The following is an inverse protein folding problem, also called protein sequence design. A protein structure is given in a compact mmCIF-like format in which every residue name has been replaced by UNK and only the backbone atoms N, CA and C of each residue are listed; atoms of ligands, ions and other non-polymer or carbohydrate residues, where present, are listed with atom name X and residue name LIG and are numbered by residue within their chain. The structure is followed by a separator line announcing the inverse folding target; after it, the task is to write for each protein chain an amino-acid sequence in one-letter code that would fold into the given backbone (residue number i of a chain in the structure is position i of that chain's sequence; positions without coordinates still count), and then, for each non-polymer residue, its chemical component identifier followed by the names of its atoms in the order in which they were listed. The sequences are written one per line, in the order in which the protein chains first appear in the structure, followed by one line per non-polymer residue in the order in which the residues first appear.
data_IF_945573863269
#
_entry.id   IF_945573863269
#
_cell.length_a   1.000
_cell.length_b   1.000
_cell.length_c   1.000
_cell.angle_alpha   90.00
_cell.angle_beta   90.00
_cell.angle_gamma   90.00
#
_symmetry.space_group_name_H-M   'P 1'
#
loop_
_entity.id
_entity.type
_entity.pdbx_description
1 polymer ?
#
# COMPACT_ATOMS: atom_id res chain seq x y z
N UNK A 1 -28.64 11.71 -5.10
CA UNK A 1 -27.82 11.87 -4.33
C UNK A 1 -26.99 10.82 -3.33
N UNK A 2 -26.55 9.70 -3.93
CA UNK A 2 -25.91 8.90 -3.27
C UNK A 2 -24.92 9.04 -1.90
N UNK A 3 -25.36 8.37 -0.64
CA UNK A 3 -24.35 8.68 0.51
C UNK A 3 -23.17 7.70 -0.16
N UNK A 4 -21.81 8.12 -0.51
CA UNK A 4 -21.21 7.99 -1.09
C UNK A 4 -20.58 7.01 0.31
N UNK A 5 -20.43 5.78 0.31
CA UNK A 5 -19.94 4.70 0.95
C UNK A 5 -18.61 4.42 1.31
N UNK A 6 -18.79 3.64 2.14
CA UNK A 6 -17.19 2.76 2.88
C UNK A 6 -16.69 2.14 0.95
N UNK A 7 -15.44 1.73 0.92
CA UNK A 7 -15.29 0.83 0.02
C UNK A 7 -16.10 -0.59 -0.29
N UNK A 8 -16.05 -1.33 -0.80
CA UNK A 8 -16.80 -2.45 -0.48
C UNK A 8 -15.41 -3.78 -0.89
N UNK A 9 -14.14 -2.66 -1.84
CA UNK A 9 -13.37 -4.41 -2.18
C UNK A 9 -12.27 -3.08 -2.32
N UNK A 10 -10.86 -4.12 -2.20
CA UNK A 10 -9.77 -3.23 -2.73
C UNK A 10 -8.98 -3.82 -3.46
N UNK A 11 -8.00 -2.79 -4.80
CA UNK A 11 -7.52 -3.24 -5.19
C UNK A 11 -5.99 -2.63 -5.02
N UNK A 12 -4.87 -2.98 -4.58
CA UNK A 12 -3.26 -2.86 -4.58
C UNK A 12 -2.52 -3.31 -5.30
N UNK A 13 -1.69 -2.65 -6.61
CA UNK A 13 -1.04 -2.53 -7.26
C UNK A 13 0.55 -2.58 -7.02
N UNK A 14 1.02 -3.28 -6.77
CA UNK A 14 2.23 -3.39 -6.18
C UNK A 14 3.66 -3.57 -7.58
N UNK A 15 4.45 -2.44 -7.84
CA UNK A 15 5.41 -2.43 -8.89
C UNK A 15 7.05 -1.99 -7.85
N UNK A 16 7.90 -2.70 -7.67
CA UNK A 16 9.07 -2.47 -7.17
C UNK A 16 10.11 -1.32 -7.91
N UNK A 17 9.36 -1.08 -9.18
CA UNK A 17 9.86 0.18 -10.13
C UNK A 17 9.18 1.23 -10.17
N UNK A 18 9.94 2.61 -10.03
CA UNK A 18 9.02 3.71 -10.17
C UNK A 18 8.43 4.10 -11.63
N UNK A 19 7.77 4.74 -12.32
CA UNK A 19 7.22 5.10 -13.38
C UNK A 19 8.58 5.91 -14.12
N UNK A 20 8.85 5.44 -15.22
CA UNK A 20 9.63 5.51 -16.15
C UNK A 20 9.05 6.50 -17.19
N UNK A 21 8.04 6.46 -17.45
CA UNK A 21 6.92 7.49 -18.73
C UNK A 21 5.41 7.49 -17.69
N UNK A 22 5.34 8.93 -18.60
CA UNK A 22 3.65 9.11 -17.99
C UNK A 22 2.73 8.30 -17.31
N UNK A 23 1.73 8.58 -16.73
CA UNK A 23 0.99 7.79 -15.77
C UNK A 23 0.04 8.68 -15.59
N UNK A 24 -0.47 9.03 -16.59
CA UNK A 24 -1.83 9.50 -16.00
C UNK A 24 -3.42 9.66 -15.42
N UNK A 25 -3.44 8.10 -15.03
CA UNK A 25 -4.79 7.73 -14.40
C UNK A 25 -4.14 7.38 -13.06
N UNK A 26 -2.98 7.35 -12.61
CA UNK A 26 -2.35 6.76 -11.94
C UNK A 26 -2.07 8.38 -10.57
N UNK A 27 -1.54 9.28 -11.76
CA UNK A 27 -1.53 10.57 -10.79
C UNK A 27 -2.39 11.06 -10.49
N UNK A 28 -3.44 10.79 -11.58
CA UNK A 28 -5.09 11.36 -11.41
C UNK A 28 -5.34 10.34 -9.93
N UNK A 29 -5.17 9.22 -9.51
CA UNK A 29 -5.33 8.61 -8.56
C UNK A 29 -4.59 9.20 -7.21
N UNK A 30 -3.11 9.37 -7.49
CA UNK A 30 -2.76 10.44 -6.53
C UNK A 30 -2.98 11.91 -6.44
N UNK A 31 -3.22 12.69 -7.02
CA UNK A 31 -3.96 13.83 -6.95
C UNK A 31 -4.97 14.50 -5.78
N UNK A 32 -6.19 13.02 -6.74
CA UNK A 32 -7.42 12.86 -5.93
C UNK A 32 -7.88 12.08 -4.50
N UNK A 33 -6.17 11.47 -4.28
CA UNK A 33 -6.41 10.80 -3.28
C UNK A 33 -5.40 10.83 -1.88
N UNK A 34 -5.23 10.29 -1.19
CA UNK A 34 -3.95 9.92 0.09
C UNK A 34 -2.53 9.70 -0.74
N UNK A 35 -1.70 10.11 -0.35
CA UNK A 35 -0.38 9.39 -0.48
C UNK A 35 0.84 9.62 0.54
N UNK A 36 1.63 8.70 0.78
CA UNK A 36 2.52 8.45 2.05
C UNK A 36 3.46 7.38 2.02
N UNK A 37 4.37 7.42 2.95
CA UNK A 37 5.42 6.63 2.88
C UNK A 37 5.55 5.64 3.59
N UNK A 38 5.33 4.07 3.36
CA UNK A 38 5.83 2.97 3.70
C UNK A 38 7.09 2.89 4.68
N UNK A 39 7.55 2.84 6.21
CA UNK A 39 9.05 2.41 6.15
C UNK A 39 9.24 0.97 5.73
N UNK A 40 10.29 0.21 5.74
CA UNK A 40 10.39 -0.86 5.85
C UNK A 40 11.79 -1.18 7.10
N UNK A 41 11.40 -2.88 7.51
CA UNK A 41 12.02 -3.57 8.42
C UNK A 41 13.54 -3.99 7.39
N UNK A 42 14.56 -3.84 8.29
CA UNK A 42 15.96 -3.95 7.38
C UNK A 42 16.25 -5.92 7.34
N UNK A 43 15.47 -6.73 8.23
CA UNK A 43 15.47 -7.90 8.66
C UNK A 43 14.68 -9.14 7.25
N UNK A 44 13.87 -8.27 6.67
CA UNK A 44 13.48 -8.88 5.42
C UNK A 44 13.61 -8.10 4.15
N UNK A 45 13.56 -9.09 3.18
CA UNK A 45 14.09 -8.46 1.47
C UNK A 45 12.72 -8.96 1.16
N UNK A 46 11.45 -8.93 1.61
CA UNK A 46 10.42 -9.36 0.65
C UNK A 46 9.66 -8.31 1.53
N UNK A 47 9.50 -7.63 0.32
CA UNK A 47 8.71 -6.43 0.54
C UNK A 47 7.15 -6.27 0.69
N UNK A 48 6.30 -7.35 -0.23
CA UNK A 48 5.02 -7.83 -0.42
C UNK A 48 4.77 -8.59 0.96
N UNK A 49 5.40 -8.87 1.90
CA UNK A 49 5.09 -9.95 2.77
C UNK A 49 4.99 -8.73 3.64
N UNK A 50 5.65 -7.76 3.71
CA UNK A 50 6.02 -6.69 5.02
C UNK A 50 4.87 -5.84 4.73
N UNK A 51 4.85 -5.33 3.60
CA UNK A 51 3.58 -5.02 3.19
C UNK A 51 1.87 -5.45 3.28
N UNK A 52 1.89 -6.41 3.10
CA UNK A 52 0.75 -7.21 3.79
C UNK A 52 0.70 -7.40 5.69
N UNK A 53 2.43 -6.93 6.12
CA UNK A 53 1.94 -7.08 7.62
C UNK A 53 2.22 -8.54 8.10
N UNK A 54 2.55 -9.64 7.48
CA UNK A 54 2.53 -11.10 7.34
C UNK A 54 3.98 -11.43 7.76
N UNK A 55 4.48 -10.20 7.92
CA UNK A 55 6.75 -10.69 8.28
C UNK A 55 6.68 -10.12 9.70
N UNK A 56 7.17 -11.66 10.28
CA UNK A 56 7.77 -12.01 11.63
C UNK A 56 8.95 -12.81 11.52
N UNK A 57 9.57 -12.59 12.57
CA UNK A 57 11.31 -13.38 12.58
C UNK A 57 10.51 -14.95 12.81
N UNK A 58 9.63 -15.05 13.44
CA UNK A 58 9.68 -16.67 14.63
C UNK A 58 8.41 -17.18 14.19
N UNK A 59 7.44 -16.31 12.90
CA UNK A 59 5.82 -17.25 12.55
C UNK A 59 6.04 -16.82 10.78
N UNK A 60 5.22 -18.36 11.05
CA UNK A 60 4.90 -18.10 9.26
C UNK A 60 3.80 -17.18 8.80
N UNK A 61 3.90 -16.87 7.78
CA UNK A 61 2.82 -15.93 7.20
C UNK A 61 2.01 -16.35 7.60
N UNK A 62 1.22 -17.36 7.33
CA UNK A 62 0.03 -17.92 7.97
C UNK A 62 -0.87 -18.00 9.17
N UNK A 63 0.05 -17.65 9.94
CA UNK A 63 -0.19 -17.80 11.47
C UNK A 63 -0.18 -16.69 11.70
N UNK A 64 0.91 -15.56 11.44
CA UNK A 64 0.42 -13.97 11.49
C UNK A 64 -0.17 -13.52 10.74
N UNK A 65 -0.76 -14.18 9.85
CA UNK A 65 -2.26 -13.79 9.26
C UNK A 65 -3.46 -14.17 9.85
N UNK A 66 -3.52 -15.99 9.97
CA UNK A 66 -4.66 -16.38 11.31
C UNK A 66 -4.71 -14.91 12.34
N UNK A 67 -3.64 -14.17 12.93
CA UNK A 67 -3.12 -13.78 14.71
C UNK A 67 -3.65 -12.54 14.39
N UNK A 68 -3.72 -11.97 13.45
CA UNK A 68 -3.40 -10.44 12.78
C UNK A 68 -5.29 -9.79 12.14
N UNK A 69 -5.75 -10.72 11.00
CA UNK A 69 -6.23 -10.76 10.41
C UNK A 69 -7.63 -11.63 10.13
N UNK A 70 -7.26 -12.88 10.92
CA UNK A 70 -8.48 -13.68 11.04
C UNK A 70 -9.00 -14.41 9.77
N UNK A 71 -10.04 -13.91 9.61
CA UNK A 71 -10.67 -14.63 8.25
C UNK A 71 -10.73 -13.22 6.66
N UNK A 72 -10.20 -12.12 7.24
CA UNK A 72 -9.66 -11.26 6.04
C UNK A 72 -9.59 -11.89 4.64
N UNK A 73 -10.16 -11.45 3.89
CA UNK A 73 -9.87 -12.50 2.65
C UNK A 73 -8.95 -11.69 1.82
N UNK A 74 -8.13 -11.84 1.74
CA UNK A 74 -6.64 -11.65 1.27
C UNK A 74 -6.07 -12.16 0.34
N UNK A 75 -6.02 -12.08 -1.30
CA UNK A 75 -5.69 -12.58 -2.16
C UNK A 75 -4.47 -12.03 -2.84
N UNK A 76 -3.20 -12.50 -3.09
CA UNK A 76 -2.05 -12.47 -4.17
C UNK A 76 -1.93 -13.23 -4.67
N UNK A 77 -1.85 -12.31 -6.19
CA UNK A 77 -1.46 -12.67 -7.15
C UNK A 77 -0.36 -12.10 -7.70
N UNK A 78 0.66 -12.74 -8.63
CA UNK A 78 1.50 -12.67 -9.04
C UNK A 78 0.82 -12.36 -10.39
N UNK A 79 1.39 -11.14 -11.37
CA UNK A 79 0.82 -10.53 -12.33
C UNK A 79 1.44 -11.40 -13.41
N UNK A 80 0.33 -12.12 -14.34
CA UNK A 80 0.64 -12.56 -15.94
C UNK A 80 -0.65 -11.67 -16.57
N UNK A 81 0.22 -11.96 -18.06
CA UNK A 81 -0.97 -11.60 -19.08
C UNK A 81 -2.71 -11.72 -18.64
N UNK A 82 -2.67 -13.18 -18.34
CA UNK A 82 -3.89 -13.52 -18.28
C UNK A 82 -4.66 -13.19 -16.79
N UNK A 83 -4.11 -12.68 -16.21
CA UNK A 83 -4.40 -12.30 -14.79
C UNK A 83 -5.74 -11.15 -14.92
N UNK A 84 -6.87 -12.07 -14.36
CA UNK A 84 -8.27 -10.98 -14.51
C UNK A 84 -7.22 -9.75 -12.69
N UNK A 85 -7.56 -8.45 -13.40
CA UNK A 85 -7.57 -7.39 -12.92
C UNK A 85 -8.87 -6.85 -12.08
N UNK A 86 -9.70 -7.76 -12.11
CA UNK A 86 -11.00 -6.97 -11.46
C UNK A 86 -11.22 -7.03 -10.27
N UNK A 87 -11.26 -5.87 -9.26
CA UNK A 87 -11.84 -6.44 -8.14
C UNK A 87 -13.14 -7.45 -8.22
N UNK A 88 -12.79 -8.33 -6.47
CA UNK A 88 -13.44 -9.22 -6.43
C UNK A 88 -14.70 -8.67 -5.45
N UNK A 89 -15.71 -8.68 -5.15
CA UNK A 89 -16.55 -7.90 -4.29
C UNK A 89 -16.17 -8.87 -3.08
N UNK A 90 -16.09 -7.47 -1.88
CA UNK A 90 -15.69 -7.84 -0.71
C UNK A 90 -14.74 -8.70 -0.23
N UNK A 91 -13.25 -8.40 -1.16
CA UNK A 91 -11.81 -8.77 -1.18
C UNK A 91 -10.72 -7.97 -1.13
N UNK A 92 -9.61 -8.18 -0.50
CA UNK A 92 -8.76 -7.13 -0.52
C UNK A 92 -7.56 -8.24 -1.92
N UNK A 93 -7.61 -7.68 -2.94
CA UNK A 93 -6.53 -8.31 -4.06
C UNK A 93 -5.30 -7.50 -4.76
N UNK A 94 -4.52 -7.96 -3.93
CA UNK A 94 -2.59 -7.36 -4.21
C UNK A 94 -2.61 -8.32 -5.79
N UNK A 95 -2.03 -7.57 -6.41
CA UNK A 95 -1.81 -7.83 -7.81
C UNK A 95 -0.04 -7.05 -7.69
N UNK A 96 0.87 -8.20 -7.63
CA UNK A 96 2.69 -7.98 -7.54
C UNK A 96 3.25 -8.20 -9.01
N UNK A 97 3.45 -7.02 -9.41
CA UNK A 97 4.14 -6.57 -10.65
C UNK A 97 5.67 -6.88 -10.90
N UNK A 98 6.64 -7.57 -9.77
CA UNK A 98 7.82 -7.31 -9.26
C UNK A 98 8.78 -8.44 -10.75
N UNK A 99 7.92 -8.79 -11.50
CA UNK A 99 8.35 -9.89 -12.37
C UNK A 99 8.01 -9.15 -13.71
N UNK A 100 7.76 -8.30 -13.69
CA UNK A 100 7.00 -7.49 -15.18
C UNK A 100 7.24 -6.10 -15.76
N UNK A 101 8.50 -6.10 -16.16
CA UNK A 101 8.87 -4.80 -17.32
C UNK A 101 8.32 -3.47 -17.54
N UNK A 102 6.67 -4.10 -17.88
CA UNK A 102 5.44 -3.23 -18.74
C UNK A 102 4.85 -2.35 -17.78
N UNK A 103 4.88 -3.05 -16.54
CA UNK A 103 3.81 -2.91 -15.09
C UNK A 103 2.99 -1.33 -15.13
N UNK A 104 3.92 -0.83 -15.85
CA UNK A 104 3.16 0.85 -16.05
C UNK A 104 2.18 0.94 -16.96
N UNK A 105 2.34 0.35 -18.01
CA UNK A 105 1.22 0.40 -18.70
C UNK A 105 -0.23 -0.10 -18.46
N UNK A 106 0.04 -1.26 -17.82
CA UNK A 106 -1.13 -1.77 -17.37
C UNK A 106 -1.76 -1.61 -16.18
N UNK A 107 -1.02 -1.04 -15.38
CA UNK A 107 -1.80 -0.72 -13.77
C UNK A 107 -1.99 1.21 -14.52
N UNK A 108 -1.64 2.02 -14.93
CA UNK A 108 -2.33 3.39 -16.04
C UNK A 108 -3.41 2.79 -16.57
N UNK A 109 -3.49 1.75 -17.37
CA UNK A 109 -4.52 1.50 -18.00
C UNK A 109 -5.88 0.87 -16.76
N UNK A 110 -5.64 0.10 -15.83
CA UNK A 110 -6.25 -0.54 -14.73
C UNK A 110 -6.86 0.72 -14.33
N UNK A 111 -6.13 1.67 -13.93
CA UNK A 111 -6.23 2.71 -13.20
C UNK A 111 -7.27 3.70 -13.90
N UNK A 112 -7.64 3.87 -15.55
CA UNK A 112 -8.53 4.47 -15.65
C UNK A 112 -10.09 4.24 -15.56
N UNK A 113 -10.29 2.73 -15.21
CA UNK A 113 -11.60 2.37 -15.45
C UNK A 113 -12.43 2.59 -13.69
N UNK A 114 -13.37 2.92 -14.11
CA UNK A 114 -14.38 3.57 -13.39
C UNK A 114 -14.63 2.64 -11.68
N UNK A 115 -14.54 2.76 -11.15
CA UNK A 115 -14.53 1.20 -9.93
C UNK A 115 -14.96 2.13 -8.44
N UNK A 116 -16.38 2.87 -8.40
CA UNK A 116 -17.14 3.45 -7.34
C UNK A 116 -17.03 3.04 -5.75
N UNK A 117 -17.10 1.47 -5.39
CA UNK A 117 -16.79 0.79 -4.66
C UNK A 117 -15.59 -0.05 -4.27
N UNK A 118 -14.47 0.74 -4.74
CA UNK A 118 -12.85 0.08 -4.77
C UNK A 118 -12.15 0.92 -4.41
N UNK A 119 -11.57 0.62 -3.27
CA UNK A 119 -10.56 1.58 -3.01
C UNK A 119 -9.17 1.09 -4.07
N UNK A 120 -8.69 1.70 -4.91
CA UNK A 120 -7.31 1.37 -5.25
C UNK A 120 -6.42 1.72 -4.87
N UNK A 121 -5.38 0.98 -4.72
CA UNK A 121 -4.08 1.53 -4.20
C UNK A 121 -3.04 1.16 -4.85
N UNK A 122 -1.86 1.51 -4.84
CA UNK A 122 -0.70 1.60 -6.08
C UNK A 122 0.30 2.02 -5.00
N UNK A 123 1.47 1.04 -5.03
CA UNK A 123 2.56 0.96 -4.38
C UNK A 123 3.77 0.84 -5.20
N UNK A 124 5.00 1.57 -4.37
CA UNK A 124 6.48 1.28 -5.63
C UNK A 124 7.35 1.30 -4.13
N UNK A 125 8.34 0.71 -4.68
CA UNK A 125 9.73 0.79 -4.04
C UNK A 125 10.19 2.23 -4.35
N UNK A 126 10.98 2.41 -3.49
CA UNK A 126 11.91 4.03 -3.62
C UNK A 126 13.27 3.93 -2.91
N UNK A 127 14.50 4.44 -3.15
CA UNK A 127 15.55 4.71 -2.50
C UNK A 127 15.55 5.82 -2.23
N UNK A 128 16.22 5.82 -0.85
CA UNK A 128 16.33 6.97 -0.45
C UNK A 128 17.33 8.14 -0.56
N UNK A 129 17.76 9.42 -0.66
CA UNK A 129 19.05 9.25 -1.11
C UNK A 129 19.71 10.57 0.54
N UNK A 130 18.62 10.64 1.22
CA UNK A 130 19.19 11.36 2.32
C UNK A 130 17.50 11.13 3.51
N UNK A 131 18.00 10.65 4.83
CA UNK A 131 17.25 10.67 5.92
C UNK A 131 16.73 12.32 5.93
N UNK A 132 15.21 12.33 6.40
CA UNK A 132 14.93 13.91 6.70
C UNK A 132 14.84 13.51 8.01
N UNK A 133 15.50 14.26 8.62
CA UNK A 133 15.71 14.89 10.08
C UNK A 133 14.15 14.84 10.63
N UNK A 134 13.45 13.68 11.92
CA UNK A 134 12.58 14.50 12.79
C UNK A 134 11.41 13.80 12.12
N UNK A 135 10.62 12.47 12.05
CA UNK A 135 9.41 12.59 11.85
C UNK A 135 8.53 11.27 12.75
N UNK A 136 7.43 10.74 12.80
CA UNK A 136 7.01 10.41 14.03
C UNK A 136 6.70 9.10 14.45
N UNK A 137 6.54 8.63 15.86
CA UNK A 137 6.68 7.14 16.33
C UNK A 137 6.01 6.06 15.41
N UNK A 138 5.10 6.39 14.80
CA UNK A 138 3.93 5.47 14.17
C UNK A 138 4.71 4.58 13.14
N UNK A 139 5.68 4.94 13.03
CA UNK A 139 6.71 3.79 12.11
C UNK A 139 7.52 2.74 12.68
N UNK A 140 8.05 3.03 14.04
CA UNK A 140 8.43 2.64 14.53
C UNK A 140 7.64 1.42 15.71
N UNK A 141 6.49 1.78 16.00
CA UNK A 141 5.84 0.67 16.59
C UNK A 141 5.06 -0.83 15.32
N UNK A 142 5.24 -1.72 16.05
CA UNK A 142 4.69 -3.07 15.76
C UNK A 142 4.29 -3.84 16.69
N UNK A 143 2.96 -4.14 16.65
CA UNK A 143 2.25 -4.96 17.58
C UNK A 143 2.28 -4.51 19.03
N UNK A 144 2.37 -2.99 18.98
CA UNK A 144 1.98 -2.39 20.84
C UNK A 144 3.61 -2.43 21.08
N UNK A 145 4.64 -3.25 20.22
CA UNK A 145 6.08 -2.88 20.57
C UNK A 145 6.75 -2.10 20.16
N UNK A 146 8.03 -1.24 20.43
CA UNK A 146 8.19 -0.10 19.71
C UNK A 146 9.95 -0.92 19.19
N UNK A 147 9.94 -0.78 17.73
CA UNK A 147 10.85 -1.35 17.57
C UNK A 147 12.53 -0.48 17.36
N UNK A 148 13.73 -0.91 17.26
CA UNK A 148 14.74 -0.05 17.08
C UNK A 148 15.25 0.52 16.54
N UNK A 149 15.53 1.80 15.98
CA UNK A 149 15.90 2.80 14.50
C UNK A 149 16.69 1.81 13.64
N UNK A 150 17.75 1.27 14.67
CA UNK A 150 18.78 0.38 14.13
C UNK A 150 17.67 -1.36 12.53
N UNK A 151 16.92 -1.03 12.93
CA UNK A 151 16.09 -2.36 12.52
C UNK A 151 15.34 -1.89 11.50
N UNK A 152 14.55 -0.45 11.36
CA UNK A 152 14.20 0.28 10.01
C UNK A 152 15.43 0.71 9.03
N UNK A 153 14.92 -0.16 7.99
CA UNK A 153 15.62 0.49 6.45
C UNK A 153 15.34 1.89 6.26
N UNK A 154 16.74 2.76 6.62
CA UNK A 154 16.53 4.14 6.03
C UNK A 154 17.32 4.27 4.22
N UNK A 155 17.65 3.33 3.82
CA UNK A 155 18.55 3.17 2.68
C UNK A 155 16.99 3.32 1.42
N UNK A 156 15.79 2.79 1.59
CA UNK A 156 14.75 2.17 1.35
C UNK A 156 13.57 2.35 1.53
N UNK A 157 12.54 2.92 0.74
CA UNK A 157 10.91 2.82 1.81
C UNK A 157 10.23 2.40 0.09
N UNK A 158 9.11 2.09 0.95
CA UNK A 158 7.75 1.99 0.00
C UNK A 158 6.88 3.32 -0.15
N UNK A 159 6.34 3.86 -1.18
CA UNK A 159 5.15 4.98 -1.57
C UNK A 159 4.23 4.40 -1.70
N UNK A 160 3.29 4.78 -1.40
CA UNK A 160 1.61 4.79 -2.34
C UNK A 160 1.32 5.88 -2.29
N UNK A 161 -0.20 6.14 -2.89
CA UNK A 161 -1.15 6.62 -2.85
C UNK A 161 -2.29 5.60 -2.87
N UNK A 162 -3.29 6.46 -2.54
CA UNK A 162 -4.53 5.97 -2.90
C UNK A 162 -6.04 6.57 -2.80
N UNK A 163 -7.13 5.54 -3.57
CA UNK A 163 -8.26 6.84 -4.07
C UNK A 163 -9.90 6.39 -3.69
N UNK A 164 -10.19 6.27 -3.33
CA UNK A 164 -11.51 6.36 -3.53
C UNK A 164 -12.81 7.34 -3.10
N UNK A 165 -14.03 7.27 -4.41
CA UNK A 165 -14.87 8.33 -4.26
C UNK A 165 -15.23 9.01 -2.72
N UNK A 166 -15.61 8.34 -1.94
CA UNK A 166 -15.85 8.33 -0.83
C UNK A 166 -14.98 9.03 0.37
N UNK A 167 -13.58 9.04 -0.25
CA UNK A 167 -12.15 9.59 0.87
C UNK A 167 -12.75 11.02 1.10
N UNK A 168 -12.52 11.75 1.88
CA UNK A 168 -11.98 12.89 2.35
C UNK A 168 -11.17 13.93 2.73
N UNK A 169 -9.97 13.08 2.26
CA UNK A 169 -8.52 13.56 2.38
C UNK A 169 -7.84 13.77 1.17
N UNK A 170 -7.29 14.86 0.84
CA UNK A 170 -6.50 14.88 -0.07
C UNK A 170 -5.15 15.59 -0.37
N UNK A 171 -3.88 15.07 -0.37
CA UNK A 171 -2.71 15.66 -0.65
C UNK A 171 -2.41 16.56 -1.63
N UNK A 172 -1.67 17.20 -1.14
CA UNK A 172 -0.94 18.42 -2.81
C UNK A 172 0.22 17.78 -3.63
N UNK A 173 0.22 16.64 -3.41
CA UNK A 173 0.64 14.97 -4.32
C UNK A 173 0.47 15.27 -5.94
N UNK A 174 0.88 15.77 -6.97
CA UNK A 174 0.39 15.59 -8.62
C UNK A 174 0.81 14.74 -9.18
N UNK A 175 2.08 14.09 -9.29
CA UNK A 175 2.52 13.12 -9.54
C UNK A 175 3.12 11.89 -8.67
N UNK A 176 2.53 11.16 -9.24
CA UNK A 176 3.19 9.47 -8.63
C UNK A 176 4.81 9.25 -8.46
N UNK A 177 5.65 8.84 -7.09
CA UNK A 177 6.89 9.06 -7.21
C UNK A 177 7.61 9.80 -6.47
N UNK A 178 8.62 10.07 -6.60
CA UNK A 178 9.75 11.01 -5.65
C UNK A 178 9.08 11.97 -4.80
N UNK A 179 8.43 12.50 -5.45
CA UNK A 179 7.27 13.97 -4.56
C UNK A 179 6.42 13.04 -3.45
N UNK A 180 6.72 12.09 -3.48
CA UNK A 180 5.33 11.57 -2.01
C UNK A 180 6.63 11.05 -1.36
N UNK A 181 8.00 11.38 -1.66
CA UNK A 181 8.83 11.26 -0.22
C UNK A 181 8.93 13.24 0.55
N UNK A 182 8.35 13.50 0.45
CA UNK A 182 8.38 14.48 0.85
C UNK A 182 7.26 15.41 2.11
N UNK A 183 6.11 13.71 1.56
CA UNK A 183 5.23 13.94 2.53
C UNK A 183 5.76 13.43 4.43
N UNK A 184 5.17 14.00 5.30
CA UNK A 184 5.30 13.45 6.26
C UNK A 184 4.64 12.43 6.53
N UNK A 185 3.92 11.82 5.71
CA UNK A 185 2.82 10.83 6.18
C UNK A 185 4.10 9.10 6.20
N UNK A 186 4.61 9.00 7.43
CA UNK A 186 4.92 7.85 7.46
C UNK A 186 4.63 6.57 8.34
N UNK A 187 4.98 5.89 7.87
CA UNK A 187 3.97 4.40 9.05
C UNK A 187 4.86 3.16 8.08
N UNK A 188 4.87 2.01 9.74
CA UNK A 188 5.59 1.21 9.20
C UNK A 188 4.67 0.23 8.14
N UNK A 189 5.73 -0.53 7.17
CA UNK A 189 4.42 -0.76 6.29
C UNK A 189 4.23 -2.51 6.69
N UNK A 190 3.80 -3.07 8.29
CA UNK A 190 3.41 -3.66 8.64
C UNK A 190 2.00 -3.38 9.25
N UNK A 191 1.83 -1.80 8.88
CA UNK A 191 0.54 -1.26 9.34
C UNK A 191 -0.33 -0.86 7.85
N UNK A 192 0.38 -1.21 7.00
CA UNK A 192 -0.66 -0.85 5.51
C UNK A 192 -1.75 -1.42 5.25
N UNK A 193 -1.97 -2.86 5.43
CA UNK A 193 -2.87 -3.87 5.10
C UNK A 193 -3.65 -3.58 6.42
N UNK A 194 -3.74 -3.16 8.04
CA UNK A 194 -4.33 -2.91 8.81
C UNK A 194 -5.12 -1.97 8.65
N UNK A 195 -4.40 -0.72 7.96
CA UNK A 195 -5.26 0.49 7.75
C UNK A 195 -6.34 0.16 6.43
N UNK A 196 -6.12 -0.70 5.49
CA UNK A 196 -7.24 -1.15 4.24
C UNK A 196 -8.17 -1.63 4.78
N UNK A 197 -8.02 -2.84 5.89
CA UNK A 197 -8.83 -3.64 6.63
C UNK A 197 -9.68 -2.82 7.40
N UNK A 198 -9.12 -1.72 8.03
CA UNK A 198 -10.39 -0.69 8.52
C UNK A 198 -11.03 -0.27 8.16
N UNK A 199 -10.73 0.31 6.95
CA UNK A 199 -11.31 0.90 6.46
C UNK A 199 -12.68 0.39 5.31
N UNK A 200 -12.53 -1.17 5.45
CA UNK A 200 -13.24 -2.30 4.92
C UNK A 200 -14.46 -2.76 6.10
N UNK A 201 -14.00 -2.14 7.02
CA UNK A 201 -14.26 -2.80 8.39
C UNK A 201 -14.20 -4.02 9.16
N UNK A 202 -13.25 -4.93 8.59
CA UNK A 202 -12.98 -5.75 8.92
C UNK A 202 -11.95 -5.57 9.80
N UNK A 203 -11.30 -5.27 10.85
CA UNK A 203 -10.62 -4.47 11.83
C UNK A 203 -11.09 -3.55 12.62
N UNK A 204 -10.98 -3.00 13.94
CA UNK A 204 -11.26 -2.38 14.98
C UNK A 204 -9.86 -1.06 14.68
N UNK A 205 -10.24 -0.12 15.02
CA UNK A 205 -9.96 1.25 14.42
C UNK A 205 -8.43 1.42 15.64
N UNK A 206 -8.58 0.14 16.45
CA UNK A 206 -8.08 0.35 18.04
C UNK A 206 -6.52 -0.89 17.85
N UNK A 207 -5.86 -0.68 17.68
CA UNK A 207 -4.01 -1.57 17.32
C UNK A 207 -3.42 -1.78 16.43
N UNK A 208 -3.33 -0.69 15.89
CA UNK A 208 -2.34 -0.67 14.74
C UNK A 208 -0.75 -0.22 15.57
#
# INVERSE_FOLDING_TARGET
MSAQGSPESVLIYYCPFLPNRPVPHVNRITKMGCSGQLMLEKKSTDYVLQLLGLYESNETPEQVKQKRFGTMPIETIKFTSDCDMSPIKSTIKLIDFTDFKEAWTVIDEACALDRPDTLVCIVSLIQLKSSPNIIPQSYLMKGGTRLEEEEIDHSQSLIYSYFHPGSTRTDFIEHFGQDIIRTNNKILAWHFLAEIGNKLGYIAKYGA
#
